data_IF_741305160088
#
_entry.id   IF_741305160088
#
_cell.length_a   1.000
_cell.length_b   1.000
_cell.length_c   1.000
_cell.angle_alpha   90.00
_cell.angle_beta   90.00
_cell.angle_gamma   90.00
#
_symmetry.space_group_name_H-M   'P 1'
#
loop_
_entity.id
_entity.type
_entity.pdbx_description
1 polymer ?
#
# COMPACT_ATOMS: atom_id res chain seq x y z
N UNK A 1 -1.83 -19.02 -6.84
CA UNK A 1 -0.69 -18.15 -8.08
C UNK A 1 -0.72 -17.00 -7.31
N UNK A 2 0.04 -16.03 -8.08
CA UNK A 2 0.01 -14.43 -7.81
C UNK A 2 -0.54 -14.07 -8.56
N UNK A 3 -1.65 -13.27 -8.12
CA UNK A 3 -3.17 -12.84 -9.19
C UNK A 3 -2.02 -11.75 -10.00
N UNK A 4 -2.88 -11.45 -11.45
CA UNK A 4 -2.06 -10.94 -12.21
C UNK A 4 -2.68 -9.78 -11.93
N UNK A 5 -2.34 -8.29 -11.18
CA UNK A 5 -2.47 -7.17 -11.14
C UNK A 5 -2.85 -6.34 -12.06
N UNK A 6 -3.67 -6.38 -12.83
CA UNK A 6 -3.78 -5.35 -14.02
C UNK A 6 -4.37 -3.81 -14.22
N UNK A 7 -4.99 -3.56 -13.27
CA UNK A 7 -5.67 -2.67 -12.96
C UNK A 7 -4.23 -1.79 -12.26
N UNK A 8 -4.04 -0.49 -12.62
CA UNK A 8 -3.23 0.65 -11.98
C UNK A 8 -4.11 1.66 -11.55
N UNK A 9 -4.18 2.01 -10.41
CA UNK A 9 -4.35 3.37 -9.97
C UNK A 9 -3.22 4.20 -9.87
N UNK A 10 -3.71 5.68 -10.18
CA UNK A 10 -2.89 6.68 -9.72
C UNK A 10 -3.22 7.76 -8.68
N UNK A 11 -2.54 7.81 -7.67
CA UNK A 11 -3.12 8.11 -6.43
C UNK A 11 -2.05 9.51 -6.06
N UNK A 12 -3.05 10.78 -5.69
CA UNK A 12 -1.94 12.32 -4.99
C UNK A 12 -2.40 11.60 -3.89
N UNK A 13 -0.87 12.10 -2.88
CA UNK A 13 -0.46 11.63 -1.70
C UNK A 13 -0.28 13.38 -1.21
N UNK A 14 -0.32 13.83 0.28
CA UNK A 14 0.11 14.87 0.93
C UNK A 14 1.45 14.15 1.48
N UNK A 15 2.31 14.80 2.24
CA UNK A 15 3.92 14.41 2.47
C UNK A 15 3.12 13.77 3.77
N UNK A 16 2.38 13.65 4.68
CA UNK A 16 2.11 12.86 6.04
C UNK A 16 1.47 11.33 5.22
N UNK A 17 1.09 11.35 4.16
CA UNK A 17 0.26 9.86 3.36
C UNK A 17 1.46 9.03 2.98
N UNK A 18 2.53 10.34 2.16
CA UNK A 18 3.68 9.93 1.46
C UNK A 18 5.31 8.68 2.90
N UNK A 19 4.59 9.92 3.65
CA UNK A 19 5.51 9.11 4.65
C UNK A 19 5.32 8.23 5.63
N UNK A 20 4.12 8.00 5.35
CA UNK A 20 3.18 6.91 6.49
C UNK A 20 3.30 5.75 5.74
N UNK A 21 3.41 5.79 4.45
CA UNK A 21 3.70 4.29 3.13
C UNK A 21 5.39 4.06 3.53
N UNK A 22 6.10 5.28 3.56
CA UNK A 22 7.43 5.25 3.91
C UNK A 22 7.91 4.34 4.73
N UNK A 23 7.31 4.67 5.82
CA UNK A 23 7.04 4.07 7.68
C UNK A 23 7.23 2.61 7.09
N UNK A 24 6.22 1.85 6.65
CA UNK A 24 5.55 1.11 6.19
C UNK A 24 6.61 -0.16 5.31
N UNK A 25 7.23 0.50 4.42
CA UNK A 25 8.43 0.10 3.73
C UNK A 25 9.60 -0.33 5.10
N UNK A 26 9.85 0.71 5.69
CA UNK A 26 11.03 0.85 6.69
C UNK A 26 11.30 -0.59 7.54
N UNK A 27 9.57 -0.69 8.22
CA UNK A 27 9.10 -1.61 9.13
C UNK A 27 9.07 -3.06 8.43
N UNK A 28 9.39 -2.96 6.98
CA UNK A 28 9.31 -4.64 6.39
C UNK A 28 7.75 -5.22 5.86
N UNK A 29 6.83 -4.32 6.38
CA UNK A 29 5.45 -4.36 6.05
C UNK A 29 5.59 -4.53 4.89
N UNK A 30 5.91 -3.73 3.80
CA UNK A 30 5.78 -3.59 2.44
C UNK A 30 6.87 -3.42 1.37
N UNK A 31 7.12 -3.57 0.17
CA UNK A 31 8.50 -3.85 -0.68
C UNK A 31 8.21 -2.04 -1.21
N UNK A 32 7.10 -1.85 -1.56
CA UNK A 32 6.92 -0.23 -2.49
C UNK A 32 5.89 0.83 -2.01
N UNK A 33 5.73 1.75 -2.13
CA UNK A 33 4.41 2.59 -1.79
C UNK A 33 3.06 2.32 -2.56
N UNK A 34 3.61 1.12 -3.59
CA UNK A 34 2.46 0.21 -4.01
C UNK A 34 1.43 -0.84 -3.01
N UNK A 35 2.79 -1.74 -2.97
CA UNK A 35 2.60 -2.96 -2.17
C UNK A 35 2.05 -2.34 -0.95
N UNK A 36 2.67 -1.44 -0.33
CA UNK A 36 2.01 -0.80 1.21
C UNK A 36 0.46 0.25 1.21
N UNK A 37 -0.26 0.31 0.01
CA UNK A 37 -1.46 0.63 -0.08
C UNK A 37 -2.13 -0.34 -0.32
N UNK A 38 -2.15 -1.82 -1.01
CA UNK A 38 -2.58 -2.85 -1.50
C UNK A 38 -2.17 -3.38 0.05
N UNK A 39 -1.79 -3.60 0.75
CA UNK A 39 -1.64 -4.24 2.08
C UNK A 39 -2.66 -3.40 3.22
N UNK A 40 -2.93 -1.81 2.82
CA UNK A 40 -3.66 -1.01 3.65
C UNK A 40 -5.46 -1.46 3.16
N UNK A 41 -5.55 -1.70 2.01
CA UNK A 41 -6.65 -2.23 1.50
C UNK A 41 -6.84 -3.64 2.07
N UNK A 42 -6.47 -4.03 1.88
CA UNK A 42 -6.78 -5.66 2.16
C UNK A 42 -6.90 -5.59 3.54
N UNK A 43 -5.89 -4.69 4.54
CA UNK A 43 -6.04 -5.19 5.94
C UNK A 43 -7.31 -4.17 6.38
N UNK A 44 -8.04 -2.85 5.58
CA UNK A 44 -9.37 -2.71 5.66
C UNK A 44 -10.57 -3.49 5.48
N UNK A 45 -10.65 -4.21 4.66
CA UNK A 45 -11.39 -5.41 4.31
C UNK A 45 -11.45 -6.67 4.66
N UNK A 46 -10.73 -6.83 5.83
CA UNK A 46 -10.90 -8.01 6.80
C UNK A 46 -11.53 -7.63 8.17
N UNK A 47 -11.02 -6.21 8.60
CA UNK A 47 -11.13 -5.80 9.79
C UNK A 47 -12.19 -5.03 10.09
N UNK A 48 -13.01 -4.98 8.92
CA UNK A 48 -14.65 -4.00 8.67
C UNK A 48 -15.11 -5.43 8.13
#
# INVERSE_FOLDING_TARGET
MKENKTATVCVRLNERQAEILQKMISAGLADTKSSAIQYLINKHQVLN
#
